data_IF_510302056075
#
_entry.id   IF_510302056075
#
_cell.length_a   1.000
_cell.length_b   1.000
_cell.length_c   1.000
_cell.angle_alpha   90.00
_cell.angle_beta   90.00
_cell.angle_gamma   90.00
#
_symmetry.space_group_name_H-M   'P 1'
#
loop_
_entity.id
_entity.type
_entity.pdbx_description
1 polymer ?
#
# COMPACT_ATOMS: atom_id res chain seq x y z
N UNK A 1 -7.90 11.69 -4.77
CA UNK A 1 -6.98 11.11 -4.45
C UNK A 1 -6.29 12.45 -4.36
N UNK A 2 -5.10 13.12 -3.25
CA UNK A 2 -3.71 14.06 -3.60
C UNK A 2 -2.63 13.57 -3.56
N UNK A 3 -1.74 14.24 -3.96
CA UNK A 3 -0.16 14.17 -3.99
C UNK A 3 0.67 13.50 -2.84
N UNK A 4 -0.24 14.02 -2.01
CA UNK A 4 0.27 13.43 -0.85
C UNK A 4 0.07 12.00 0.13
N UNK A 5 -1.14 11.51 -0.49
CA UNK A 5 -1.46 10.06 -0.09
C UNK A 5 -1.16 9.18 -0.69
N UNK A 6 -0.72 9.62 -2.29
CA UNK A 6 0.19 8.19 -3.28
C UNK A 6 1.67 8.43 -2.49
N UNK A 7 2.14 9.37 -2.34
CA UNK A 7 4.06 9.51 -1.61
C UNK A 7 3.52 9.12 0.16
N UNK A 8 2.90 8.86 0.94
CA UNK A 8 2.51 8.29 1.38
C UNK A 8 2.42 6.63 1.91
N UNK A 9 1.56 6.12 1.02
CA UNK A 9 1.47 4.97 0.57
C UNK A 9 2.61 4.40 -0.13
N UNK A 10 3.46 5.23 -0.79
CA UNK A 10 4.87 4.57 -1.09
C UNK A 10 6.08 4.64 0.03
N UNK A 11 6.26 5.32 0.57
CA UNK A 11 6.93 5.83 1.85
C UNK A 11 6.27 4.47 2.66
N UNK A 12 4.58 3.90 2.67
CA UNK A 12 4.74 2.91 4.27
C UNK A 12 4.99 1.70 3.24
N UNK A 13 4.75 1.62 1.71
CA UNK A 13 5.48 0.33 1.01
C UNK A 13 7.08 0.24 1.06
N UNK A 14 7.53 1.00 0.86
CA UNK A 14 8.99 1.27 1.36
C UNK A 14 9.59 1.22 2.48
N UNK A 15 9.10 1.60 3.68
CA UNK A 15 9.43 1.03 4.99
C UNK A 15 8.95 -0.35 5.14
N UNK A 16 7.83 -0.74 4.92
CA UNK A 16 7.64 -2.00 4.81
C UNK A 16 8.55 -3.17 4.38
N UNK A 17 8.69 -4.14 5.55
CA UNK A 17 9.31 -5.30 4.78
C UNK A 17 8.91 -5.99 3.96
N UNK A 18 9.60 -6.14 2.81
CA UNK A 18 9.43 -7.23 1.39
C UNK A 18 8.63 -8.37 1.97
N UNK A 19 9.08 -9.02 2.71
CA UNK A 19 8.73 -10.11 3.34
C UNK A 19 7.03 -10.28 4.15
N UNK A 20 6.91 -8.53 4.87
CA UNK A 20 5.57 -8.85 4.94
C UNK A 20 4.57 -8.48 3.80
N UNK A 21 5.29 -7.66 2.54
CA UNK A 21 4.27 -6.79 1.82
C UNK A 21 4.37 -8.71 0.59
N UNK A 22 4.94 -9.36 0.86
CA UNK A 22 5.04 -11.25 0.24
C UNK A 22 4.30 -11.91 0.99
N UNK A 23 4.46 -11.72 2.27
CA UNK A 23 3.43 -13.17 3.08
C UNK A 23 1.98 -12.69 3.53
N UNK A 24 1.85 -11.85 2.64
CA UNK A 24 -0.15 -11.30 2.82
C UNK A 24 -0.65 -11.93 1.47
N UNK A 25 -1.36 -11.90 1.49
CA UNK A 25 -2.77 -12.35 0.21
C UNK A 25 -3.11 -10.77 -0.39
N UNK A 26 -3.50 -11.11 -1.35
CA UNK A 26 -3.82 -9.66 -2.52
C UNK A 26 -4.88 -8.88 -1.02
N UNK A 27 -6.20 -9.26 -0.49
CA UNK A 27 -7.02 -8.66 -0.14
C UNK A 27 -6.35 -7.98 1.49
N UNK A 28 -5.40 -8.81 2.09
CA UNK A 28 -4.37 -8.54 3.01
C UNK A 28 -3.84 -7.44 3.09
N UNK A 29 -3.06 -7.47 1.94
CA UNK A 29 -1.78 -6.86 1.68
C UNK A 29 -2.90 -5.28 1.08
N UNK A 30 -3.62 -4.92 0.42
CA UNK A 30 -4.62 -3.84 0.08
C UNK A 30 -5.06 -3.20 1.72
N UNK A 31 -5.41 -4.21 2.57
CA UNK A 31 -6.51 -3.79 3.47
C UNK A 31 -5.38 -3.15 4.71
N UNK A 32 -4.30 -3.62 4.41
CA UNK A 32 -3.02 -3.40 5.41
C UNK A 32 -2.54 -2.10 5.37
N UNK A 33 -1.88 -1.59 3.77
CA UNK A 33 -1.29 -0.56 3.39
C UNK A 33 -1.97 0.59 3.46
N UNK A 34 -3.48 0.31 3.37
CA UNK A 34 -4.74 1.12 3.40
C UNK A 34 -5.01 1.81 4.85
N UNK A 35 -5.04 0.86 5.91
CA UNK A 35 -4.78 1.05 7.28
C UNK A 35 -3.32 1.79 7.68
N UNK A 36 -2.32 1.44 6.87
CA UNK A 36 -0.80 2.41 7.10
C UNK A 36 -1.16 3.60 7.04
N UNK A 37 -1.26 3.84 5.62
CA UNK A 37 -1.36 5.23 5.04
C UNK A 37 -2.51 5.75 5.71
N UNK A 38 -4.04 5.73 6.16
CA UNK A 38 -4.92 5.50 7.42
C UNK A 38 -3.90 6.31 8.63
N UNK A 39 -2.88 5.87 9.32
CA UNK A 39 -2.41 6.14 10.58
C UNK A 39 -1.87 7.06 10.03
N UNK A 40 -1.03 7.45 8.61
CA UNK A 40 -0.33 8.65 8.70
C UNK A 40 -0.74 9.76 8.03
N UNK A 41 -2.13 9.44 7.69
CA UNK A 41 -3.09 10.19 6.96
C UNK A 41 -4.19 10.62 7.21
N UNK A 42 -5.11 11.55 7.59
CA UNK A 42 -6.44 11.28 8.42
C UNK A 42 -6.99 11.03 6.49
N UNK A 43 -7.92 9.72 6.30
CA UNK A 43 -8.35 9.20 4.99
C UNK A 43 -9.99 9.49 5.08
N UNK A 44 -10.74 10.40 4.26
CA UNK A 44 -12.00 10.07 4.32
C UNK A 44 -12.29 8.91 3.83
N UNK A 45 -13.89 8.23 3.81
CA UNK A 45 -14.01 7.57 3.42
C UNK A 45 -13.95 6.82 1.87
N UNK A 46 -14.51 8.12 0.77
CA UNK A 46 -14.17 8.22 -0.23
C UNK A 46 -12.73 8.09 -0.73
N UNK A 47 -11.81 8.22 -0.03
CA UNK A 47 -10.25 8.53 -0.23
C UNK A 47 -9.57 7.05 -0.14
N UNK A 48 -10.44 6.54 1.02
CA UNK A 48 -9.99 5.51 1.61
C UNK A 48 -10.55 4.06 0.23
N UNK A 49 -11.87 4.30 -0.45
CA UNK A 49 -12.40 3.38 -1.50
C UNK A 49 -10.63 3.47 -2.61
N UNK A 50 -10.92 4.86 -2.72
CA UNK A 50 -10.50 4.83 -4.00
C UNK A 50 -8.65 4.56 -3.74
N UNK A 51 -8.10 4.77 -2.60
CA UNK A 51 -6.82 4.04 -2.55
C UNK A 51 -6.84 2.65 -2.54
N UNK A 52 -7.98 1.89 -2.14
CA UNK A 52 -8.20 0.51 -2.46
C UNK A 52 -8.11 -0.03 -3.47
N UNK A 53 -8.61 0.41 -4.66
CA UNK A 53 -8.86 0.33 -5.82
C UNK A 53 -7.58 0.65 -6.61
N UNK A 54 -6.90 1.66 -6.05
CA UNK A 54 -5.54 1.87 -6.64
C UNK A 54 -4.33 1.05 -6.48
N UNK A 55 -4.45 0.68 -5.44
CA UNK A 55 -3.65 -0.31 -4.90
C UNK A 55 -3.82 -1.52 -5.19
N UNK A 56 -5.09 -2.16 -5.93
CA UNK A 56 -5.14 -3.33 -6.25
C UNK A 56 -4.69 -3.15 -7.68
N UNK A 57 -4.77 -2.41 -8.06
CA UNK A 57 -4.46 -1.89 -9.93
C UNK A 57 -2.89 -1.86 -10.08
N UNK A 58 -2.39 -1.30 -8.52
CA UNK A 58 -1.21 -1.26 -8.66
C UNK A 58 0.30 -2.38 -7.64
N UNK A 59 -0.70 -3.67 -7.17
CA UNK A 59 -0.34 -4.69 -6.76
C UNK A 59 0.75 -5.78 -6.82
N UNK A 60 0.40 -5.83 -8.31
CA UNK A 60 1.63 -6.71 -9.04
C UNK A 60 3.00 -5.87 -8.93
N UNK A 61 2.99 -4.82 -8.93
CA UNK A 61 4.12 -3.87 -8.62
C UNK A 61 4.32 -3.76 -7.47
N UNK A 62 3.95 -3.43 -6.88
CA UNK A 62 3.95 -3.90 -5.24
C UNK A 62 4.76 -5.23 -4.96
N UNK A 63 3.96 -6.21 -5.16
CA UNK A 63 4.89 -7.18 -5.39
C UNK A 63 6.27 -7.46 -5.59
N UNK A 64 5.94 -7.62 -6.68
CA UNK A 64 7.39 -6.92 -8.02
C UNK A 64 8.99 -6.21 -7.01
N UNK A 65 8.36 -5.01 -6.50
CA UNK A 65 9.13 -4.48 -5.60
C UNK A 65 9.76 -4.84 -4.82
N UNK A 66 8.77 -5.60 -3.71
CA UNK A 66 9.36 -6.72 -2.78
C UNK A 66 10.04 -7.55 -3.01
N UNK A 67 9.60 -8.65 -3.90
CA UNK A 67 10.43 -9.63 -4.54
C UNK A 67 11.57 -8.77 -4.84
N UNK A 68 11.88 -8.15 -5.60
CA UNK A 68 13.66 -7.38 -6.11
C UNK A 68 14.06 -7.19 -4.75
N UNK A 69 13.44 -6.09 -3.95
CA UNK A 69 13.96 -5.89 -2.47
C UNK A 69 14.58 -6.84 -1.57
N UNK A 70 13.85 -8.23 -1.78
CA UNK A 70 14.41 -9.16 -0.89
C UNK A 70 15.58 -10.40 -1.22
N UNK A 71 16.22 -9.96 -2.71
CA UNK A 71 17.33 -10.48 -3.02
C UNK A 71 18.62 -9.37 -2.44
#
# INVERSE_FOLDING_TARGET
MTPTIMRQLWSVVETAHAKTLLQLDDASLVQWLVKQTNTQVLLEKNETDYLSDYIQSRLALIRDLAYERQC
#
